data_IF_451037481132
#
_entry.id   IF_451037481132
#
_cell.length_a   1.000
_cell.length_b   1.000
_cell.length_c   1.000
_cell.angle_alpha   90.00
_cell.angle_beta   90.00
_cell.angle_gamma   90.00
#
_symmetry.space_group_name_H-M   'P 1'
#
loop_
_entity.id
_entity.type
_entity.pdbx_description
1 polymer ?
#
# COMPACT_ATOMS: atom_id res chain seq x y z
N UNK A 1 -10.92 -1.77 -0.64
CA UNK A 1 -9.83 -2.39 -0.04
C UNK A 1 -9.44 -3.55 -1.51
N UNK A 2 -10.57 -4.28 -2.14
CA UNK A 2 -9.96 -5.27 -2.91
C UNK A 2 -9.33 -4.62 -4.16
N UNK A 3 -9.81 -3.71 -4.68
CA UNK A 3 -9.39 -2.74 -5.87
C UNK A 3 -7.97 -2.39 -6.12
N UNK A 4 -7.48 -1.74 -4.28
CA UNK A 4 -6.21 -1.45 -3.96
C UNK A 4 -5.57 -2.49 -3.99
N UNK A 5 -5.86 -3.60 -3.32
CA UNK A 5 -4.46 -4.92 -3.59
C UNK A 5 -4.47 -5.25 -4.90
N UNK A 6 -5.57 -5.45 -5.25
CA UNK A 6 -5.14 -5.42 -7.22
C UNK A 6 -4.54 -4.62 -7.94
N UNK A 7 -4.36 -3.21 -7.62
CA UNK A 7 -3.44 -2.53 -8.21
C UNK A 7 -2.14 -2.27 -7.35
N UNK A 8 -1.88 -3.00 -6.26
CA UNK A 8 -0.36 -3.15 -5.48
C UNK A 8 0.13 -4.72 -6.55
N UNK A 9 -0.77 -5.63 -6.70
CA UNK A 9 -0.41 -7.46 -7.24
C UNK A 9 -0.06 -6.30 -8.54
N UNK A 10 -0.38 -5.63 -9.21
CA UNK A 10 0.09 -5.29 -10.53
C UNK A 10 1.34 -4.51 -11.10
N UNK A 11 1.38 -3.60 -9.79
CA UNK A 11 2.39 -3.03 -9.90
C UNK A 11 3.84 -3.76 -8.93
N UNK A 12 3.39 -4.38 -8.18
CA UNK A 12 4.80 -5.35 -7.85
C UNK A 12 5.34 -6.37 -8.78
N UNK A 13 4.06 -7.12 -9.84
CA UNK A 13 4.46 -7.60 -11.03
C UNK A 13 5.20 -6.72 -12.23
N UNK A 14 4.97 -5.57 -12.43
CA UNK A 14 5.92 -4.25 -13.27
C UNK A 14 7.41 -4.18 -12.84
N UNK A 15 7.48 -4.53 -11.29
CA UNK A 15 8.83 -4.38 -11.01
C UNK A 15 9.39 -5.46 -11.33
N UNK A 16 8.66 -6.66 -10.69
CA UNK A 16 9.34 -8.05 -11.21
C UNK A 16 9.47 -7.91 -12.56
N UNK A 17 8.70 -7.50 -13.88
CA UNK A 17 9.42 -7.45 -15.26
C UNK A 17 10.34 -6.79 -15.44
N UNK A 18 10.71 -5.59 -14.62
CA UNK A 18 11.72 -4.72 -15.47
C UNK A 18 13.26 -5.35 -15.11
N UNK A 19 12.95 -5.89 -13.44
CA UNK A 19 14.58 -6.21 -13.25
C UNK A 19 14.76 -7.84 -13.37
N UNK A 20 14.24 -8.12 -14.65
CA UNK A 20 14.27 -9.91 -14.67
C UNK A 20 14.81 -9.74 -15.77
N UNK A 21 15.73 -8.70 -16.76
CA UNK A 21 16.78 -8.41 -17.86
C UNK A 21 17.65 -7.90 -17.24
N UNK A 22 17.65 -7.26 -15.98
CA UNK A 22 19.18 -6.30 -15.45
C UNK A 22 20.06 -6.99 -15.15
N UNK A 23 20.92 -6.91 -16.06
CA UNK A 23 22.25 -7.45 -15.64
C UNK A 23 23.34 -7.28 -14.58
N UNK A 24 23.36 -6.13 -13.82
CA UNK A 24 23.59 -5.81 -12.36
C UNK A 24 22.18 -6.10 -11.84
N UNK A 25 23.03 -7.14 -10.72
CA UNK A 25 21.75 -7.86 -10.04
C UNK A 25 21.92 -6.73 -8.82
N UNK A 26 23.14 -6.69 -8.12
CA UNK A 26 23.11 -5.94 -6.90
C UNK A 26 22.11 -4.38 -6.97
N UNK A 27 22.35 -3.30 -8.10
CA UNK A 27 21.44 -2.25 -8.17
C UNK A 27 20.45 -3.10 -8.57
N UNK A 28 19.67 -4.23 -9.44
CA UNK A 28 18.62 -4.25 -9.25
C UNK A 28 18.21 -4.35 -8.10
N UNK A 29 18.62 -5.04 -7.14
CA UNK A 29 17.98 -5.23 -5.91
C UNK A 29 17.52 -4.44 -4.92
N UNK A 30 18.67 -3.09 -5.34
CA UNK A 30 18.39 -1.80 -4.52
C UNK A 30 17.09 -1.47 -4.97
N UNK A 31 16.93 -1.31 -6.56
CA UNK A 31 15.86 -0.52 -7.15
C UNK A 31 14.36 -1.28 -6.72
N UNK A 32 14.31 -2.76 -6.75
CA UNK A 32 13.34 -3.68 -6.34
C UNK A 32 13.08 -2.97 -4.67
N UNK A 33 13.55 -3.12 -4.02
CA UNK A 33 13.41 -2.72 -2.82
C UNK A 33 13.39 -0.85 -2.20
N UNK A 34 13.68 -0.42 -3.05
CA UNK A 34 13.08 1.24 -2.91
C UNK A 34 11.26 1.38 -3.87
N UNK A 35 11.25 0.71 -4.99
CA UNK A 35 10.37 0.22 -5.45
C UNK A 35 8.90 -0.04 -5.01
N UNK A 36 9.78 -1.50 -4.70
CA UNK A 36 8.46 -2.02 -3.64
C UNK A 36 8.02 -1.03 -2.38
N UNK A 37 8.93 -0.25 -1.77
CA UNK A 37 8.46 0.20 -0.26
C UNK A 37 7.72 1.04 -0.60
N UNK A 38 8.17 1.82 -1.44
CA UNK A 38 7.06 2.89 -2.44
C UNK A 38 5.22 2.51 -2.47
N UNK A 39 5.60 1.44 -3.05
CA UNK A 39 3.91 1.00 -3.73
C UNK A 39 3.78 0.17 -2.20
N UNK A 40 4.19 -0.29 -1.28
CA UNK A 40 3.64 -0.09 -0.16
C UNK A 40 2.86 0.88 0.62
N UNK A 41 4.40 1.57 0.58
CA UNK A 41 3.77 3.51 1.27
C UNK A 41 2.31 3.52 0.98
N UNK A 42 2.66 3.78 -0.63
CA UNK A 42 1.36 4.35 -1.21
C UNK A 42 0.17 3.44 -0.81
N UNK A 43 -0.15 1.82 -0.83
CA UNK A 43 -1.09 1.08 -0.43
C UNK A 43 -1.72 1.62 1.01
N UNK A 44 -0.79 1.87 2.13
CA UNK A 44 -0.96 1.77 3.34
C UNK A 44 -1.51 3.29 3.56
N UNK A 45 -1.09 4.22 2.88
CA UNK A 45 -1.88 5.31 3.10
C UNK A 45 -3.02 5.42 2.63
N UNK A 46 -3.33 4.84 1.35
CA UNK A 46 -4.71 4.99 0.86
C UNK A 46 -5.51 4.28 1.47
N UNK A 47 -5.02 3.23 2.41
CA UNK A 47 -6.16 2.81 3.28
C UNK A 47 -7.24 3.69 4.23
N UNK A 48 -8.42 3.47 4.47
CA UNK A 48 -9.25 4.17 5.22
C UNK A 48 -9.67 3.27 6.41
N UNK A 49 -9.03 4.15 7.46
CA UNK A 49 -9.32 3.29 8.74
C UNK A 49 -10.91 3.81 8.74
N UNK A 50 -11.58 3.11 9.62
CA UNK A 50 -13.12 3.22 10.03
C UNK A 50 -12.53 3.08 11.75
N UNK A 51 -13.37 4.21 12.30
CA UNK A 51 -13.20 3.87 13.98
C UNK A 51 -14.57 4.21 14.32
N UNK A 52 -15.05 3.07 15.07
CA UNK A 52 -16.38 3.00 15.35
C UNK A 52 -16.16 3.04 16.99
N UNK A 53 -17.20 4.31 17.61
CA UNK A 53 -17.17 4.11 18.77
C UNK A 53 -18.17 5.00 19.92
N UNK A 54 -18.23 4.29 21.22
CA UNK A 54 -19.67 4.45 21.63
C UNK A 54 -19.42 6.23 22.43
N UNK A 55 -20.36 7.10 21.87
CA UNK A 55 -20.87 8.63 22.67
C UNK A 55 -20.66 8.33 23.67
N UNK A 56 -20.20 9.11 25.12
CA UNK A 56 -20.78 9.52 26.45
C UNK A 56 -22.32 9.47 26.30
N UNK A 57 -22.97 10.14 25.37
CA UNK A 57 -24.41 10.32 25.18
C UNK A 57 -25.07 9.26 24.61
N UNK A 58 -24.52 8.04 24.50
CA UNK A 58 -25.38 6.75 23.90
C UNK A 58 -25.85 6.51 22.54
N UNK A 59 -24.85 6.96 21.46
CA UNK A 59 -24.76 7.27 20.10
C UNK A 59 -23.71 6.33 19.67
N UNK A 60 -23.74 6.18 18.37
CA UNK A 60 -23.07 5.32 17.50
C UNK A 60 -22.34 6.40 16.89
N UNK A 61 -20.46 6.30 17.20
CA UNK A 61 -20.36 7.59 16.16
C UNK A 61 -19.43 6.49 15.53
N UNK A 62 -19.18 6.48 13.74
CA UNK A 62 -18.61 6.64 12.89
C UNK A 62 -17.67 7.70 12.55
N UNK A 63 -16.38 7.44 12.70
CA UNK A 63 -15.72 8.56 11.98
C UNK A 63 -14.39 7.68 10.66
N UNK A 64 -14.07 8.23 9.75
CA UNK A 64 -13.36 7.95 8.62
C UNK A 64 -12.37 8.57 8.91
N UNK A 65 -10.86 7.83 8.67
CA UNK A 65 -9.74 8.20 8.88
C UNK A 65 -8.50 8.30 7.27
N UNK A 66 -7.94 8.61 7.22
CA UNK A 66 -6.69 8.33 6.29
C UNK A 66 -5.37 8.02 6.77
N UNK A 67 -4.80 7.15 6.51
CA UNK A 67 -3.14 7.41 7.07
C UNK A 67 -2.50 8.14 6.13
N UNK A 68 -1.68 8.97 6.95
CA UNK A 68 -0.56 9.99 6.34
C UNK A 68 0.86 9.83 7.05
#
# INVERSE_FOLDING_TARGET
>A
MALVTALLKKDIKGILNDLKNDTDQEAAIEKYADQLSRAIETYVKSATVIVTGTSVSGGAVTGTGQIQ
#
